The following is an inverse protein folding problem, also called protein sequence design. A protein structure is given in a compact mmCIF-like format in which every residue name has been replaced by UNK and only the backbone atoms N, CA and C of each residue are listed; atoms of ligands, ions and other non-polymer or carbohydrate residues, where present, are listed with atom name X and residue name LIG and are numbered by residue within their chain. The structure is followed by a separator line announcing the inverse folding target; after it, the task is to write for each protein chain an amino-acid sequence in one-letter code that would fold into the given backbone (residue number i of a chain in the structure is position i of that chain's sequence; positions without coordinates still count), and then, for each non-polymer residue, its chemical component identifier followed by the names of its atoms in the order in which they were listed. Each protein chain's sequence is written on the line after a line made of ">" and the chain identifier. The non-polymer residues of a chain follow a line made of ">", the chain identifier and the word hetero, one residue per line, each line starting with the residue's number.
data_IF_572124673455
#
_entry.id   IF_572124673455
#
_cell.length_a   1.000
_cell.length_b   1.000
_cell.length_c   1.000
_cell.angle_alpha   90.00
_cell.angle_beta   90.00
_cell.angle_gamma   90.00
#
_symmetry.space_group_name_H-M   'P 1'
#
loop_
_entity.id
_entity.type
_entity.pdbx_description
1 polymer ?
#
# COMPACT_ATOMS: atom_id res chain seq x y z
N UNK A 1 14.07 -29.12 -52.55
CA UNK A 1 14.03 -27.72 -52.65
C UNK A 1 13.60 -27.02 -51.69
N UNK A 2 14.06 -26.50 -51.06
CA UNK A 2 14.57 -25.51 -50.17
C UNK A 2 13.15 -24.34 -49.72
N UNK A 3 12.59 -24.43 -48.48
CA UNK A 3 12.64 -23.06 -47.67
C UNK A 3 11.30 -23.43 -46.63
N UNK A 4 11.65 -23.75 -45.44
CA UNK A 4 12.09 -22.33 -44.39
C UNK A 4 11.21 -21.38 -44.43
N UNK A 5 9.94 -20.86 -43.60
CA UNK A 5 10.52 -19.99 -42.55
C UNK A 5 8.94 -20.01 -41.41
N UNK A 6 8.67 -19.53 -40.29
CA UNK A 6 10.06 -19.92 -38.92
C UNK A 6 9.52 -20.55 -37.71
N UNK A 7 9.59 -21.02 -36.93
CA UNK A 7 9.23 -21.78 -35.58
C UNK A 7 10.10 -20.86 -35.00
N UNK A 8 9.42 -19.77 -34.71
CA UNK A 8 10.27 -18.83 -33.70
C UNK A 8 10.18 -19.61 -32.23
N UNK A 9 11.38 -20.47 -31.86
CA UNK A 9 11.55 -21.34 -30.80
C UNK A 9 12.40 -19.74 -29.70
N UNK A 10 10.87 -19.86 -28.91
CA UNK A 10 11.52 -18.60 -27.69
C UNK A 10 12.56 -19.57 -26.95
N UNK A 11 13.82 -19.25 -27.24
CA UNK A 11 14.94 -19.82 -26.39
C UNK A 11 14.89 -19.12 -24.71
N UNK A 12 14.37 -20.49 -24.15
CA UNK A 12 14.27 -19.47 -22.79
C UNK A 12 15.99 -19.71 -22.36
N UNK A 13 16.05 -18.42 -21.87
CA UNK A 13 17.32 -18.07 -20.95
C UNK A 13 17.98 -19.18 -19.39
N UNK A 14 18.84 -19.92 -20.58
CA UNK A 14 19.01 -20.70 -19.22
C UNK A 14 19.79 -20.09 -17.91
N UNK A 15 19.28 -19.11 -17.66
CA UNK A 15 19.65 -18.63 -16.52
C UNK A 15 18.29 -18.02 -15.39
N UNK A 16 17.33 -18.53 -15.36
CA UNK A 16 16.84 -18.66 -14.43
C UNK A 16 17.85 -19.05 -13.00
N UNK A 17 18.36 -18.05 -12.80
CA UNK A 17 18.97 -18.23 -11.12
C UNK A 17 17.63 -17.93 -10.20
N UNK A 18 17.89 -19.21 -9.55
CA UNK A 18 16.92 -19.35 -8.06
C UNK A 18 16.68 -18.06 -7.49
N UNK A 19 15.82 -17.27 -7.87
CA UNK A 19 15.69 -15.84 -7.18
C UNK A 19 14.68 -16.09 -6.61
N UNK A 20 15.36 -16.38 -5.44
CA UNK A 20 14.40 -16.81 -4.12
C UNK A 20 13.37 -15.96 -3.81
N UNK A 21 12.04 -16.41 -3.14
CA UNK A 21 10.91 -15.66 -2.90
C UNK A 21 11.12 -14.35 -1.82
N UNK A 22 10.47 -13.34 -2.66
CA UNK A 22 11.31 -12.01 -1.32
C UNK A 22 9.57 -11.89 -1.31
N UNK A 23 9.03 -11.71 0.53
CA UNK A 23 8.14 -11.78 0.86
C UNK A 23 7.87 -10.30 2.00
N UNK A 24 6.81 -9.50 1.64
CA UNK A 24 6.92 -8.06 2.45
C UNK A 24 5.83 -8.27 3.48
N UNK A 25 5.97 -8.11 4.50
CA UNK A 25 4.70 -8.05 5.73
C UNK A 25 4.17 -7.26 5.78
N UNK A 26 2.81 -7.59 6.12
CA UNK A 26 1.55 -6.48 6.21
C UNK A 26 1.82 -5.27 6.97
N UNK A 27 2.96 -5.24 7.88
CA UNK A 27 3.21 -4.06 8.79
C UNK A 27 4.11 -3.11 8.25
N UNK A 28 4.91 -3.67 7.41
CA UNK A 28 5.69 -2.73 6.80
C UNK A 28 5.07 -1.91 5.33
N UNK A 29 3.94 -2.54 4.38
CA UNK A 29 2.56 -1.69 3.91
C UNK A 29 2.11 -0.87 5.10
N UNK A 30 1.67 -1.43 5.94
CA UNK A 30 1.03 0.06 6.92
C UNK A 30 1.83 0.82 7.38
N UNK A 31 2.73 0.71 7.69
CA UNK A 31 4.31 1.39 7.83
C UNK A 31 4.25 2.88 6.48
N UNK A 32 4.74 2.10 5.35
CA UNK A 32 4.70 2.90 4.39
C UNK A 32 3.16 3.84 3.51
N UNK A 33 2.12 3.18 4.05
CA UNK A 33 1.15 3.99 3.36
C UNK A 33 0.21 4.78 4.75
N UNK A 34 0.69 4.62 6.17
CA UNK A 34 0.79 5.59 7.46
C UNK A 34 1.31 6.56 6.69
N UNK A 35 2.68 7.07 6.28
CA UNK A 35 3.74 8.07 6.11
C UNK A 35 3.23 8.35 4.60
N UNK A 36 2.97 7.58 3.83
CA UNK A 36 2.56 8.68 2.74
C UNK A 36 0.88 9.43 2.96
N UNK A 37 0.46 8.85 3.70
CA UNK A 37 -1.59 9.37 4.21
C UNK A 37 -1.05 11.01 4.90
N UNK A 38 0.14 10.93 6.02
CA UNK A 38 0.43 11.87 6.60
C UNK A 38 0.64 13.05 5.50
N UNK A 39 1.78 13.35 4.64
CA UNK A 39 2.10 14.12 3.75
C UNK A 39 0.64 15.01 3.22
N UNK A 40 -0.03 14.30 3.13
CA UNK A 40 -1.18 14.47 2.08
C UNK A 40 -1.80 16.18 3.06
N UNK A 41 -1.91 17.22 1.86
CA UNK A 41 -2.48 18.55 2.63
C UNK A 41 -3.72 18.17 2.78
N UNK A 42 -4.20 18.53 4.35
CA UNK A 42 -5.48 18.65 5.03
C UNK A 42 -5.67 16.91 5.51
N UNK A 43 -4.90 16.07 5.69
CA UNK A 43 -4.51 14.87 6.49
C UNK A 43 -4.05 15.65 7.64
N UNK A 44 -4.56 15.47 8.83
CA UNK A 44 -4.32 15.88 10.46
C UNK A 44 -3.47 14.83 10.79
N UNK A 45 -4.28 13.85 10.67
CA UNK A 45 -3.75 12.98 11.49
C UNK A 45 -4.80 11.13 11.70
N UNK A 46 -3.68 10.13 11.93
CA UNK A 46 -4.22 8.90 11.48
C UNK A 46 -4.46 8.06 13.03
N UNK A 47 -6.03 8.28 12.72
CA UNK A 47 -6.52 7.45 14.62
C UNK A 47 -6.10 6.27 14.32
N UNK A 48 -6.30 5.29 15.35
CA UNK A 48 -6.05 3.62 15.50
C UNK A 48 -7.28 2.88 15.01
N UNK A 49 -8.67 3.37 14.70
CA UNK A 49 -9.72 2.69 14.11
C UNK A 49 -10.66 2.38 15.86
N UNK A 50 -11.23 1.49 15.76
CA UNK A 50 -12.42 0.91 16.72
C UNK A 50 -11.54 0.01 17.78
N UNK A 51 -9.85 -0.49 17.45
CA UNK A 51 -9.43 -1.49 17.86
C UNK A 51 -8.99 -1.20 19.44
N UNK A 52 -9.00 0.07 19.57
CA UNK A 52 -8.64 0.67 21.02
C UNK A 52 -9.86 1.27 21.73
N UNK A 53 -9.88 0.83 22.86
CA UNK A 53 -10.80 1.04 23.46
C UNK A 53 -10.86 2.36 24.62
N UNK A 54 -9.82 2.95 23.61
CA UNK A 54 -9.27 4.07 24.24
C UNK A 54 -9.37 5.13 22.90
N UNK A 55 -9.66 6.09 23.42
CA UNK A 55 -9.71 7.66 21.81
C UNK A 55 -8.13 8.23 22.51
N UNK A 56 -7.22 7.59 22.25
CA UNK A 56 -5.93 8.35 22.21
C UNK A 56 -5.31 8.74 21.15
N UNK A 57 -4.98 10.08 21.03
CA UNK A 57 -4.61 10.58 19.35
C UNK A 57 -3.22 9.88 19.63
N UNK A 58 -2.74 9.33 18.04
CA UNK A 58 -1.63 8.35 18.40
C UNK A 58 -0.27 9.13 18.35
N UNK A 59 0.63 8.57 19.36
CA UNK A 59 2.22 8.78 18.80
C UNK A 59 2.73 8.37 17.68
N UNK A 60 3.53 9.24 17.36
CA UNK A 60 4.38 9.10 15.54
C UNK A 60 4.74 7.75 15.48
N UNK A 61 4.83 7.18 17.30
CA UNK A 61 5.65 5.52 16.82
C UNK A 61 4.76 4.61 16.54
N UNK A 62 3.36 4.96 16.63
CA UNK A 62 2.45 4.06 16.42
C UNK A 62 1.69 4.17 15.70
N UNK A 63 1.98 4.67 14.13
CA UNK A 63 1.16 5.26 13.21
C UNK A 63 0.20 4.33 12.21
N UNK A 64 1.63 2.90 12.25
CA UNK A 64 0.55 2.01 12.01
C UNK A 64 -0.50 1.08 12.90
N UNK A 65 -1.02 1.40 13.83
CA UNK A 65 -1.93 1.00 14.81
C UNK A 65 -2.95 1.66 14.68
N UNK A 66 -3.97 1.40 12.95
CA UNK A 66 -4.80 1.96 12.65
C UNK A 66 -4.95 2.06 11.36
N UNK A 67 -3.70 1.48 10.64
CA UNK A 67 -3.77 1.15 9.04
C UNK A 67 -3.86 -0.01 9.17
N UNK A 68 -5.38 -0.86 8.26
CA UNK A 68 -5.29 -1.87 8.74
C UNK A 68 -4.97 -2.84 7.18
N UNK A 69 -4.50 -3.92 6.77
CA UNK A 69 -3.57 -4.40 5.84
C UNK A 69 -4.59 -5.71 5.20
N UNK A 70 -5.00 -6.09 4.45
CA UNK A 70 -5.26 -7.32 4.10
C UNK A 70 -4.38 -8.01 2.50
N UNK A 71 -4.10 -8.40 2.19
CA UNK A 71 -2.88 -9.05 1.61
C UNK A 71 -3.53 -10.54 1.21
N UNK A 72 -3.78 -10.53 -0.63
CA UNK A 72 -4.29 -11.77 -1.02
C UNK A 72 -2.97 -11.93 -2.27
N UNK A 73 -3.02 -12.78 -3.08
CA UNK A 73 -2.63 -13.16 -3.83
C UNK A 73 -2.55 -12.25 -5.12
N UNK A 74 -1.82 -11.12 -5.42
CA UNK A 74 -1.88 -9.92 -6.82
C UNK A 74 -2.80 -9.15 -6.48
N UNK A 75 -3.55 -8.86 -5.27
CA UNK A 75 -4.40 -7.64 -3.99
C UNK A 75 -4.38 -7.48 -2.93
N UNK A 76 -4.23 -6.33 -2.72
CA UNK A 76 -3.79 -5.30 -1.70
C UNK A 76 -5.36 -4.65 -1.09
N UNK A 77 -5.55 -4.76 0.29
CA UNK A 77 -6.41 -3.54 0.86
C UNK A 77 -6.18 -3.46 1.95
N UNK A 78 -6.04 -1.69 1.74
CA UNK A 78 -5.36 -1.33 2.90
C UNK A 78 -6.56 0.22 3.21
N UNK A 79 -7.11 0.16 4.41
CA UNK A 79 -8.00 0.66 5.17
C UNK A 79 -7.40 1.62 5.97
N UNK A 80 -7.42 2.85 5.95
CA UNK A 80 -6.88 4.11 6.91
C UNK A 80 -8.07 5.34 6.96
N UNK A 81 -8.24 5.02 8.90
CA UNK A 81 -8.90 6.31 8.84
C UNK A 81 -8.02 7.18 9.48
N UNK A 82 -8.44 8.50 8.71
CA UNK A 82 -8.36 9.97 8.23
C UNK A 82 -8.53 10.40 9.69
N UNK A 83 -8.26 12.34 9.94
CA UNK A 83 -8.59 13.07 10.57
C UNK A 83 -8.25 14.07 9.69
N UNK A 84 -9.27 14.85 9.15
CA UNK A 84 -9.17 15.67 8.50
C UNK A 84 -9.01 16.96 8.76
N UNK A 85 -8.46 18.37 8.01
CA UNK A 85 -8.51 19.59 8.74
C UNK A 85 -9.94 20.44 8.46
N UNK A 86 -10.17 21.31 9.41
CA UNK A 86 -11.46 22.12 8.86
C UNK A 86 -11.38 22.66 8.24
N UNK A 87 -12.61 22.92 7.06
CA UNK A 87 -12.66 24.05 6.09
C UNK A 87 -12.02 23.15 4.73
N UNK A 88 -11.47 22.14 4.67
CA UNK A 88 -11.22 21.32 3.59
C UNK A 88 -12.23 19.87 2.78
N UNK A 89 -12.30 20.09 1.89
CA UNK A 89 -12.98 19.46 1.18
C UNK A 89 -13.09 18.00 1.32
N UNK A 90 -13.65 17.21 1.73
CA UNK A 90 -13.10 15.62 2.28
C UNK A 90 -13.19 15.00 1.40
N UNK A 91 -14.20 14.85 0.65
CA UNK A 91 -13.95 13.97 -0.68
C UNK A 91 -12.55 13.99 -1.36
N UNK A 92 -12.11 15.50 -1.84
CA UNK A 92 -11.09 15.73 -2.03
C UNK A 92 -9.85 15.08 -1.87
N UNK A 93 -9.75 15.11 -0.39
CA UNK A 93 -8.59 14.67 0.50
C UNK A 93 -8.17 13.38 0.52
N UNK A 94 -10.34 12.53 0.22
CA UNK A 94 -10.14 11.46 0.42
C UNK A 94 -9.40 11.01 -1.24
N UNK A 95 -9.70 11.66 -2.39
CA UNK A 95 -9.24 11.46 -3.70
C UNK A 95 -7.45 11.33 -3.27
N UNK A 96 -6.82 12.37 -3.06
CA UNK A 96 -5.48 12.44 -3.23
C UNK A 96 -5.20 11.69 -2.04
N UNK A 97 -5.43 10.61 -1.12
CA UNK A 97 -4.87 10.06 -0.22
C UNK A 97 -4.86 8.79 -1.26
N UNK A 98 -6.12 8.39 -1.66
CA UNK A 98 -6.53 6.99 -2.61
C UNK A 98 -5.35 6.98 -3.70
N UNK A 99 -5.01 8.00 -4.49
CA UNK A 99 -4.33 8.03 -5.50
C UNK A 99 -2.67 8.29 -5.26
N UNK A 100 -2.01 8.12 -4.31
CA UNK A 100 -1.12 8.53 -3.21
C UNK A 100 -0.38 6.99 -2.99
N UNK A 101 -1.42 6.03 -2.76
CA UNK A 101 -1.37 5.29 -1.61
C UNK A 101 -2.04 4.17 -2.72
#
# INVERSE_FOLDING_TARGET
>A
MNKMSDKQIVKGNPQEQELGNITVSKEVVAVIAALETIKIRGVVDITSGYRSKSLNILSQKDLAKGVEVWMNPGEVAITIPIVTAYEVGIFKVAEEVQHKI
#
